data_IF_012492762161
#
_entry.id   IF_012492762161
#
_cell.length_a   1.000
_cell.length_b   1.000
_cell.length_c   1.000
_cell.angle_alpha   90.00
_cell.angle_beta   90.00
_cell.angle_gamma   90.00
#
_symmetry.space_group_name_H-M   'P 1'
#
loop_
_entity.id
_entity.type
_entity.pdbx_description
1 polymer ?
#
# COMPACT_ATOMS: atom_id res chain seq x y z
N UNK A 1 6.46 -10.98 0.30
CA UNK A 1 4.77 -10.65 0.27
C UNK A 1 5.23 -9.34 0.32
N UNK A 2 3.94 -8.03 -0.38
CA UNK A 2 3.94 -6.55 -0.49
C UNK A 2 3.79 -6.12 0.78
N UNK A 3 4.96 -4.76 1.18
CA UNK A 3 5.24 -4.58 2.00
C UNK A 3 3.76 -2.93 1.67
N UNK A 4 2.62 -2.86 2.03
CA UNK A 4 1.66 -2.07 2.26
C UNK A 4 2.12 -0.81 2.85
N UNK A 5 2.48 -1.23 3.92
CA UNK A 5 2.96 -0.20 4.89
C UNK A 5 3.74 0.59 4.49
N UNK A 6 5.07 0.16 4.05
CA UNK A 6 6.06 0.36 3.56
C UNK A 6 5.88 0.96 2.24
N UNK A 7 4.99 0.99 1.48
CA UNK A 7 4.88 1.76 0.52
C UNK A 7 3.79 3.43 0.82
N UNK A 8 2.94 2.79 1.53
CA UNK A 8 2.42 4.51 2.19
C UNK A 8 3.20 5.40 3.10
N UNK A 9 3.84 4.66 3.86
CA UNK A 9 5.09 5.53 4.24
C UNK A 9 5.98 6.24 3.55
N UNK A 10 6.70 5.38 2.71
CA UNK A 10 7.57 6.12 1.75
C UNK A 10 7.22 6.76 1.18
N UNK A 11 5.67 6.97 0.58
CA UNK A 11 4.82 8.14 0.26
C UNK A 11 4.22 9.37 0.75
N UNK A 12 3.99 8.84 1.83
CA UNK A 12 4.31 10.31 2.75
C UNK A 12 5.18 10.41 2.87
N UNK A 13 6.16 10.21 2.78
CA UNK A 13 8.03 10.64 2.79
C UNK A 13 8.31 11.65 1.55
N UNK A 14 7.09 12.11 0.39
CA UNK A 14 7.41 12.19 -1.15
C UNK A 14 8.53 11.42 -1.82
N UNK A 15 8.58 10.16 -1.28
CA UNK A 15 9.54 9.15 -2.55
C UNK A 15 9.01 9.36 -3.70
N UNK A 16 9.31 8.86 -4.98
CA UNK A 16 9.34 8.72 -6.10
C UNK A 16 8.51 7.27 -5.95
N UNK A 17 7.47 6.29 -6.73
CA UNK A 17 7.00 5.15 -7.36
C UNK A 17 8.50 4.30 -7.10
N UNK A 18 9.52 4.80 -8.37
CA UNK A 18 10.26 3.92 -8.79
C UNK A 18 11.24 3.50 -7.67
N UNK A 19 11.47 4.70 -6.71
CA UNK A 19 12.04 4.36 -5.09
C UNK A 19 11.35 3.24 -4.48
N UNK A 20 10.29 3.55 -4.54
CA UNK A 20 9.38 2.77 -3.25
C UNK A 20 9.54 1.52 -3.80
N UNK A 21 9.01 1.20 -5.20
CA UNK A 21 9.11 -0.17 -5.89
C UNK A 21 10.36 -0.97 -5.78
N UNK A 22 11.67 -0.31 -5.74
CA UNK A 22 12.90 -1.46 -5.31
C UNK A 22 13.14 -1.24 -3.71
N UNK A 23 12.42 -0.52 -2.74
CA UNK A 23 12.66 -0.48 -1.60
C UNK A 23 11.21 -2.01 -0.99
N UNK A 24 10.58 -1.52 -1.28
CA UNK A 24 9.27 -3.17 -1.58
C UNK A 24 9.57 -4.10 -1.91
N UNK A 25 10.57 -4.15 -3.41
CA UNK A 25 10.38 -5.51 -4.04
C UNK A 25 9.15 -5.87 -4.99
N UNK A 26 8.25 -4.50 -5.64
CA UNK A 26 6.60 -4.86 -5.88
C UNK A 26 7.14 -3.34 -7.32
N UNK A 27 6.00 -4.02 -7.86
CA UNK A 27 5.98 -3.47 -9.32
C UNK A 27 6.03 -1.95 -9.12
N UNK A 28 6.30 -0.73 -9.72
CA UNK A 28 5.75 0.51 -9.50
C UNK A 28 4.00 1.12 -9.64
N UNK A 29 3.58 0.04 -10.59
CA UNK A 29 2.36 -0.19 -10.64
C UNK A 29 1.35 -0.36 -9.77
N UNK A 30 1.73 -1.45 -9.03
CA UNK A 30 1.62 -2.09 -7.92
C UNK A 30 1.74 -0.90 -6.98
N UNK A 31 2.80 0.25 -6.65
CA UNK A 31 2.86 0.70 -5.91
C UNK A 31 1.78 2.26 -6.15
N UNK A 32 1.63 2.48 -7.03
CA UNK A 32 1.00 3.29 -8.01
C UNK A 32 -0.62 3.04 -7.39
N UNK A 33 -0.68 2.29 -7.48
CA UNK A 33 -2.49 1.70 -7.20
C UNK A 33 -2.75 1.28 -5.81
N UNK A 34 -1.49 0.82 -5.20
CA UNK A 34 -1.86 0.89 -3.79
C UNK A 34 -2.18 2.12 -3.31
N UNK A 35 -1.30 3.14 -3.86
CA UNK A 35 -1.16 4.60 -3.39
C UNK A 35 -2.36 5.53 -3.45
N UNK A 36 -2.84 5.23 -5.05
CA UNK A 36 -4.06 5.57 -5.24
C UNK A 36 -5.40 4.90 -4.42
N UNK A 37 -5.51 3.69 -4.23
CA UNK A 37 -6.19 3.30 -3.54
C UNK A 37 -6.73 3.34 -1.69
N UNK A 38 -5.18 3.61 -1.17
CA UNK A 38 -5.02 4.16 0.17
C UNK A 38 -5.55 5.54 0.48
N UNK A 39 -4.77 6.84 -1.00
CA UNK A 39 -5.58 7.70 -0.69
C UNK A 39 -7.20 7.93 -0.86
N UNK A 40 -7.86 7.04 -1.52
CA UNK A 40 -9.47 7.15 -2.00
C UNK A 40 -9.84 6.37 -0.37
N UNK A 41 -9.26 6.03 0.13
CA UNK A 41 -9.59 5.25 1.58
C UNK A 41 -9.29 6.18 2.80
N UNK A 42 -8.37 7.40 2.24
CA UNK A 42 -8.43 7.94 3.83
C UNK A 42 -6.95 7.55 4.34
N UNK A 43 -6.36 6.75 4.15
CA UNK A 43 -5.35 5.62 4.51
C UNK A 43 -3.76 6.15 4.34
N UNK A 44 -3.72 7.46 5.42
CA UNK A 44 -2.73 8.18 5.79
C UNK A 44 -1.59 7.06 6.30
N UNK A 45 -0.15 7.90 6.63
CA UNK A 45 1.13 7.59 7.03
C UNK A 45 0.43 8.43 8.60
N UNK A 46 0.36 8.34 9.79
CA UNK A 46 0.89 6.82 10.63
C UNK A 46 -0.35 5.68 10.58
N UNK A 47 0.36 4.86 9.74
CA UNK A 47 -0.45 3.38 9.83
C UNK A 47 -0.19 2.50 11.13
N UNK A 48 -0.91 2.28 12.28
CA UNK A 48 -0.93 1.60 13.34
C UNK A 48 -0.49 0.51 13.03
N UNK A 49 0.38 -0.30 13.79
CA UNK A 49 1.10 -1.68 14.05
C UNK A 49 0.48 -2.55 13.70
N UNK A 50 -0.99 -2.35 14.46
CA UNK A 50 -1.89 -2.97 14.52
C UNK A 50 -2.78 -3.69 12.77
N UNK A 51 -2.01 -2.79 11.80
CA UNK A 51 -2.54 -3.19 10.60
C UNK A 51 -1.64 -4.22 9.68
N UNK A 52 -1.85 -5.10 9.26
CA UNK A 52 -0.69 -6.27 8.68
C UNK A 52 -1.16 -5.51 7.28
N UNK A 53 -0.03 -6.44 6.75
CA UNK A 53 0.27 -6.38 5.49
C UNK A 53 -0.98 -7.35 4.81
N UNK A 54 -1.85 -8.40 5.57
CA UNK A 54 -2.88 -8.81 4.98
C UNK A 54 -4.07 -7.87 4.85
N UNK A 55 -4.43 -7.29 6.60
CA UNK A 55 -5.64 -6.28 6.30
C UNK A 55 -5.10 -5.02 5.17
N UNK A 56 -4.28 -4.87 5.63
CA UNK A 56 -3.89 -3.46 4.33
C UNK A 56 -4.17 -4.27 2.99
N UNK A 57 -3.70 -5.28 2.60
CA UNK A 57 -4.26 -5.79 1.34
C UNK A 57 -6.06 -6.20 1.19
N UNK A 58 -6.85 -6.36 2.43
CA UNK A 58 -8.48 -6.66 2.84
C UNK A 58 -8.94 -5.66 2.22
N UNK A 59 -8.18 -4.25 3.13
CA UNK A 59 -8.84 -3.11 2.84
C UNK A 59 -8.67 -1.97 1.31
N UNK A 60 -7.72 -2.65 0.65
CA UNK A 60 -7.01 -1.70 -0.56
C UNK A 60 -7.85 -2.83 -1.49
N UNK A 61 -7.93 -4.06 -1.34
CA UNK A 61 -8.50 -4.73 -2.62
C UNK A 61 -10.05 -5.53 -1.98
N UNK A 62 -10.74 -5.05 -1.30
CA UNK A 62 -12.17 -5.14 -0.91
C UNK A 62 -12.57 -6.34 -1.90
N UNK A 63 -12.90 -6.27 -3.24
CA UNK A 63 -13.05 -6.89 -4.32
C UNK A 63 -12.07 -8.18 -4.60
N UNK A 64 -10.66 -8.30 -4.82
CA UNK A 64 -10.11 -9.37 -4.21
C UNK A 64 -10.52 -10.71 -3.28
N UNK A 65 -11.16 -9.60 -2.11
CA UNK A 65 -11.82 -10.67 -1.36
C UNK A 65 -13.36 -11.70 -1.41
N UNK A 66 -13.97 -10.60 -2.77
CA UNK A 66 -15.45 -10.81 -2.80
C UNK A 66 -15.63 -12.29 -4.08
N UNK A 67 -14.61 -13.09 -3.73
CA UNK A 67 -15.00 -14.35 -4.66
C UNK A 67 -15.40 -15.17 -4.33
N UNK A 68 -16.11 -15.61 -3.13
CA UNK A 68 -16.44 -16.79 -2.52
C UNK A 68 -17.73 -17.15 -4.05
#
# INVERSE_FOLDING_TARGET
MINYREIIRLKSLNHSNSHVAVSVGSSRNTVADVHRRAEKLEIGWPISDNLTNKDLQTILYPERNFRE
#
